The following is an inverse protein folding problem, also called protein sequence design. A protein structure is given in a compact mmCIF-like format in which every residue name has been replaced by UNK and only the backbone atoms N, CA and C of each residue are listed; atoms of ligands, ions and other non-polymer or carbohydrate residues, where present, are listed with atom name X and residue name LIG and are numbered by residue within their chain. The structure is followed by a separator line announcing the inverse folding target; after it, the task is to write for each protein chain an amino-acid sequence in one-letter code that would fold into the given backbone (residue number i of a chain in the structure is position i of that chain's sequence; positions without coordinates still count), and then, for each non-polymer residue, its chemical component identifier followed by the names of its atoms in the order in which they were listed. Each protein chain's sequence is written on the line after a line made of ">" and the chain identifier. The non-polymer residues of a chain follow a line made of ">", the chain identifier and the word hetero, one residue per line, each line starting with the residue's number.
data_IF_390132516235
#
_entry.id   IF_390132516235
#
_cell.length_a   1.000
_cell.length_b   1.000
_cell.length_c   1.000
_cell.angle_alpha   90.00
_cell.angle_beta   90.00
_cell.angle_gamma   90.00
#
_symmetry.space_group_name_H-M   'P 1'
#
loop_
_entity.id
_entity.type
_entity.pdbx_description
1 polymer ?
#
# COMPACT_ATOMS: atom_id res chain seq x y z
N UNK A 1 26.81 22.34 6.77
CA UNK A 1 26.12 21.20 6.74
C UNK A 1 26.59 19.96 6.08
N UNK A 2 27.14 18.54 6.86
CA UNK A 2 27.66 17.45 5.91
C UNK A 2 26.52 16.99 5.24
N UNK A 3 27.30 16.48 4.17
CA UNK A 3 26.44 15.49 2.70
C UNK A 3 26.23 14.81 3.62
N UNK A 4 24.62 13.89 3.19
CA UNK A 4 24.25 12.79 3.90
C UNK A 4 24.95 11.82 3.07
N UNK A 5 25.19 10.56 3.33
CA UNK A 5 26.54 9.46 2.89
C UNK A 5 25.32 9.06 2.10
N UNK A 6 25.69 8.45 1.03
CA UNK A 6 24.69 7.89 -0.35
C UNK A 6 24.72 6.34 -0.11
N UNK A 7 23.02 5.98 0.04
CA UNK A 7 22.81 4.69 0.39
C UNK A 7 23.12 3.76 -0.35
N UNK A 8 23.26 2.50 0.03
CA UNK A 8 23.76 1.12 -1.31
C UNK A 8 22.29 1.58 -2.21
N UNK A 9 21.33 1.71 -2.04
CA UNK A 9 20.06 1.92 -3.13
C UNK A 9 20.56 3.16 -4.00
N UNK A 10 21.00 4.72 -3.51
CA UNK A 10 21.26 5.83 -4.42
C UNK A 10 22.26 5.56 -5.32
N UNK A 11 23.20 4.36 -4.74
CA UNK A 11 24.50 3.91 -5.33
C UNK A 11 24.16 2.90 -6.43
N UNK A 12 23.17 1.73 -6.34
CA UNK A 12 23.00 1.24 -7.52
C UNK A 12 22.23 1.92 -8.49
N UNK A 13 21.09 3.10 -8.11
CA UNK A 13 19.91 3.43 -9.20
C UNK A 13 21.26 4.20 -10.34
N UNK A 14 22.21 5.01 -9.81
CA UNK A 14 23.49 5.21 -10.63
C UNK A 14 23.82 4.70 -11.63
N UNK A 15 24.09 3.14 -11.34
CA UNK A 15 24.21 2.01 -13.02
C UNK A 15 23.02 1.86 -13.44
N UNK A 16 21.85 2.08 -13.64
CA UNK A 16 20.94 1.88 -14.56
C UNK A 16 20.82 3.13 -15.31
N UNK A 17 20.82 2.49 -16.77
CA UNK A 17 20.71 3.31 -17.85
C UNK A 17 18.91 3.64 -18.31
N UNK A 18 18.03 3.16 -17.61
CA UNK A 18 16.52 3.42 -17.18
C UNK A 18 15.97 3.54 -16.28
N UNK A 19 15.39 4.37 -16.12
CA UNK A 19 13.99 4.45 -15.15
C UNK A 19 13.76 3.22 -14.46
N UNK A 20 13.87 3.35 -13.19
CA UNK A 20 12.99 2.31 -12.42
C UNK A 20 11.73 2.80 -12.00
N UNK A 21 10.52 1.46 -12.32
CA UNK A 21 9.02 1.67 -12.26
C UNK A 21 9.40 1.01 -10.77
N UNK A 22 8.85 1.66 -9.62
CA UNK A 22 8.53 1.13 -8.19
C UNK A 22 6.82 0.48 -8.25
N UNK A 23 6.31 -0.44 -8.69
CA UNK A 23 5.35 -1.51 -9.07
C UNK A 23 5.44 -1.70 -7.86
N UNK A 24 4.20 -1.97 -7.23
CA UNK A 24 4.05 -3.36 -5.49
C UNK A 24 2.92 -4.46 -5.91
N UNK A 25 2.75 -4.22 -7.47
CA UNK A 25 1.59 -5.05 -8.07
C UNK A 25 0.35 -5.70 -7.34
N UNK A 26 -0.36 -4.53 -6.77
CA UNK A 26 -1.72 -4.50 -6.41
C UNK A 26 -2.67 -4.07 -7.25
N UNK A 27 -3.35 -5.65 -7.58
CA UNK A 27 -3.92 -6.18 -8.96
C UNK A 27 -6.11 -5.56 -7.94
N UNK A 28 -6.33 -5.15 -8.24
CA UNK A 28 -7.23 -4.24 -7.92
C UNK A 28 -8.85 -5.61 -8.17
N UNK A 29 -8.39 -6.23 -9.50
CA UNK A 29 -9.33 -7.21 -10.45
C UNK A 29 -9.47 -8.07 -9.52
N UNK A 30 -8.52 -8.56 -8.98
CA UNK A 30 -8.63 -9.94 -8.03
C UNK A 30 -9.62 -9.76 -7.01
N UNK A 31 -9.82 -9.08 -6.36
CA UNK A 31 -10.98 -8.90 -5.58
C UNK A 31 -12.27 -9.46 -5.39
N UNK A 32 -12.81 -9.05 -5.94
CA UNK A 32 -14.08 -10.16 -6.62
C UNK A 32 -14.32 -11.53 -6.66
N UNK A 33 -13.19 -12.26 -7.34
CA UNK A 33 -13.15 -13.85 -7.20
C UNK A 33 -12.45 -14.05 -5.71
N UNK A 34 -11.83 -13.08 -4.79
CA UNK A 34 -11.25 -13.18 -3.58
C UNK A 34 -12.69 -13.36 -2.96
N UNK A 35 -13.45 -12.49 -2.74
CA UNK A 35 -14.72 -12.30 -1.95
C UNK A 35 -15.09 -13.16 -2.42
N UNK A 36 -15.96 -13.93 -3.71
CA UNK A 36 -16.82 -15.36 -4.20
C UNK A 36 -16.14 -16.46 -3.38
N UNK A 37 -14.86 -15.96 -3.46
CA UNK A 37 -14.64 -17.93 -2.35
C UNK A 37 -14.36 -17.77 -1.21
N UNK A 38 -14.32 -16.78 -0.44
CA UNK A 38 -14.41 -16.80 0.96
C UNK A 38 -15.63 -16.68 1.33
N UNK A 39 -16.40 -16.00 0.18
CA UNK A 39 -18.12 -16.40 0.78
C UNK A 39 -18.24 -17.97 0.26
N UNK A 40 -17.71 -18.59 -0.70
CA UNK A 40 -18.19 -20.26 -0.64
C UNK A 40 -17.18 -21.02 0.40
N UNK A 41 -16.64 -20.51 0.80
CA UNK A 41 -15.65 -21.10 2.12
C UNK A 41 -15.86 -20.51 3.53
N UNK A 42 -16.53 -19.73 3.74
CA UNK A 42 -16.42 -18.79 5.06
C UNK A 42 -17.34 -18.28 5.18
N UNK A 43 -18.38 -18.25 4.13
CA UNK A 43 -19.91 -17.90 4.44
C UNK A 43 -19.96 -16.15 3.94
N UNK A 44 -21.27 -15.72 3.94
CA UNK A 44 -21.46 -14.78 3.59
C UNK A 44 -21.49 -13.65 4.68
N UNK A 45 -20.96 -13.64 5.92
CA UNK A 45 -20.65 -12.89 6.99
C UNK A 45 -19.22 -12.65 6.81
N UNK A 46 -18.12 -14.09 6.90
CA UNK A 46 -16.83 -13.75 6.66
C UNK A 46 -16.65 -12.71 5.61
N UNK A 47 -17.16 -13.10 4.56
CA UNK A 47 -17.09 -12.02 3.25
C UNK A 47 -17.39 -10.53 3.94
N UNK A 48 -18.71 -10.69 4.59
CA UNK A 48 -18.96 -9.28 4.33
C UNK A 48 -17.97 -8.04 5.51
N UNK A 49 -17.76 -8.99 6.58
CA UNK A 49 -16.62 -8.01 7.74
C UNK A 49 -15.66 -8.35 6.61
N UNK A 50 -15.13 -9.10 6.08
CA UNK A 50 -13.71 -8.83 5.55
C UNK A 50 -13.78 -7.25 4.34
N UNK A 51 -14.82 -7.28 3.41
CA UNK A 51 -15.07 -6.14 2.72
C UNK A 51 -15.26 -4.62 3.61
N UNK A 52 -15.55 -4.90 4.54
CA UNK A 52 -15.87 -3.78 5.50
C UNK A 52 -15.06 -3.04 6.27
N UNK A 53 -13.82 -4.38 6.95
CA UNK A 53 -12.72 -4.57 7.22
C UNK A 53 -11.47 -3.60 6.08
N UNK A 54 -11.39 -4.13 5.00
CA UNK A 54 -10.50 -3.97 4.03
C UNK A 54 -11.03 -2.36 3.55
N UNK A 55 -12.14 -1.75 3.24
CA UNK A 55 -13.08 -0.51 3.06
C UNK A 55 -12.07 0.92 4.60
N UNK A 56 -12.37 0.15 5.66
CA UNK A 56 -12.07 0.86 7.03
C UNK A 56 -10.43 0.97 6.68
N UNK A 57 -9.30 0.26 6.58
CA UNK A 57 -8.09 -0.01 6.66
C UNK A 57 -7.75 1.00 5.04
N UNK A 58 -8.40 1.40 4.24
CA UNK A 58 -8.03 2.29 3.35
C UNK A 58 -8.75 4.11 3.77
N UNK A 59 -9.49 4.10 4.77
CA UNK A 59 -10.00 5.02 5.07
C UNK A 59 -8.86 5.86 6.26
N UNK A 60 -8.20 4.67 7.00
CA UNK A 60 -7.84 5.41 8.32
C UNK A 60 -6.39 6.61 8.27
N UNK A 61 -6.65 7.67 8.76
CA UNK A 61 -6.42 8.39 9.79
C UNK A 61 -5.28 9.71 9.04
N UNK A 62 -5.01 9.49 7.25
CA UNK A 62 -4.38 10.34 6.49
C UNK A 62 -4.86 12.07 6.95
N UNK A 63 -5.64 12.87 7.32
CA UNK A 63 -6.12 13.50 7.70
C UNK A 63 -5.90 13.93 9.37
N UNK A 64 -5.51 13.06 9.75
CA UNK A 64 -5.49 13.09 11.50
C UNK A 64 -3.85 13.06 11.43
N UNK A 65 -3.28 12.56 11.10
CA UNK A 65 -1.84 12.17 11.22
C UNK A 65 -1.00 13.89 10.58
N UNK A 66 0.46 13.91 11.50
CA UNK A 66 1.07 15.17 11.05
C UNK A 66 2.29 14.22 9.81
N UNK A 67 2.92 15.34 9.20
CA UNK A 67 4.14 14.94 8.56
C UNK A 67 4.54 14.13 8.48
N UNK A 68 5.64 13.96 9.51
CA UNK A 68 6.42 12.84 10.07
C UNK A 68 5.81 11.47 10.18
N UNK A 69 4.11 11.25 10.89
CA UNK A 69 3.67 10.12 10.82
C UNK A 69 3.15 8.99 9.47
N UNK A 70 2.89 10.64 8.80
CA UNK A 70 2.46 10.34 7.11
C UNK A 70 3.17 9.91 6.41
N UNK A 71 4.91 10.07 6.41
CA UNK A 71 6.03 9.33 5.95
C UNK A 71 6.47 8.57 6.64
N UNK A 72 6.59 7.63 8.22
CA UNK A 72 6.66 6.95 8.44
C UNK A 72 5.79 5.58 8.47
N UNK A 73 4.19 5.95 8.16
CA UNK A 73 3.88 5.05 7.61
C UNK A 73 3.38 4.70 6.16
N UNK A 74 4.37 5.73 5.25
CA UNK A 74 4.47 5.93 3.63
C UNK A 74 3.05 5.71 3.11
N UNK A 75 2.00 6.24 3.65
CA UNK A 75 0.25 6.42 3.30
C UNK A 75 0.30 7.27 2.23
N UNK A 76 -0.55 6.73 1.30
CA UNK A 76 -1.16 7.47 -0.28
C UNK A 76 -2.26 9.03 0.39
N UNK A 77 -2.01 9.69 0.28
CA UNK A 77 -3.00 11.05 0.50
C UNK A 77 -4.60 10.39 -0.51
N UNK A 78 -5.66 10.83 0.42
CA UNK A 78 -6.86 9.69 -0.77
C UNK A 78 -7.26 11.32 -1.59
N UNK A 79 -7.41 10.53 -2.26
CA UNK A 79 -8.46 11.65 -3.05
C UNK A 79 -9.66 12.62 -2.76
#
# INVERSE_FOLDING_TARGET
>A
MGKAKSSPSRELRKRLDHPVIDTDGHMVELFPVIFDYIKQVGGPEMSEKMFTSLRRQNNRSWYEMDHAQRRHHNLIRPA
#
